data_IF_090838349717
#
_entry.id   IF_090838349717
#
_cell.length_a   1.000
_cell.length_b   1.000
_cell.length_c   1.000
_cell.angle_alpha   90.00
_cell.angle_beta   90.00
_cell.angle_gamma   90.00
#
_symmetry.space_group_name_H-M   'P 1'
#
loop_
_entity.id
_entity.type
_entity.pdbx_description
1 polymer ?
#
# COMPACT_ATOMS: atom_id res chain seq x y z
N UNK A 1 12.58 -20.85 -14.08
CA UNK A 1 13.15 -19.14 -15.45
C UNK A 1 11.79 -18.74 -15.08
N UNK A 2 10.20 -19.42 -15.60
CA UNK A 2 9.22 -18.69 -15.40
C UNK A 2 9.00 -18.67 -13.80
N UNK A 3 9.31 -19.03 -12.96
CA UNK A 3 8.86 -19.21 -12.01
C UNK A 3 9.69 -17.58 -11.18
N UNK A 4 10.50 -17.14 -11.95
CA UNK A 4 11.42 -15.89 -11.75
C UNK A 4 10.30 -14.41 -11.91
N UNK A 5 9.64 -15.02 -13.10
CA UNK A 5 8.75 -13.81 -13.84
C UNK A 5 7.29 -13.91 -12.81
N UNK A 6 6.84 -14.99 -12.50
CA UNK A 6 6.42 -14.78 -11.59
C UNK A 6 5.94 -13.81 -10.05
N UNK A 7 7.41 -14.10 -9.21
CA UNK A 7 7.88 -13.37 -8.14
C UNK A 7 7.96 -12.16 -8.73
N UNK A 8 8.42 -11.91 -9.66
CA UNK A 8 8.66 -10.27 -9.78
C UNK A 8 6.93 -9.67 -9.75
N UNK A 9 6.12 -10.08 -10.78
CA UNK A 9 5.39 -9.34 -10.76
C UNK A 9 4.54 -9.61 -9.36
N UNK A 10 4.61 -10.44 -8.56
CA UNK A 10 3.88 -10.42 -7.00
C UNK A 10 4.76 -9.15 -6.13
N UNK A 11 5.80 -9.12 -6.31
CA UNK A 11 6.59 -8.15 -5.88
C UNK A 11 5.60 -6.73 -6.14
N UNK A 12 5.41 -6.67 -6.81
CA UNK A 12 4.75 -5.30 -7.73
C UNK A 12 3.56 -5.04 -7.05
N UNK A 13 3.05 -6.17 -6.35
CA UNK A 13 1.76 -5.85 -5.83
C UNK A 13 1.56 -5.50 -4.35
N UNK A 14 0.91 -4.62 -3.99
CA UNK A 14 0.95 -4.36 -2.27
C UNK A 14 1.64 -3.12 -2.41
N UNK A 15 1.44 -2.55 -1.17
CA UNK A 15 2.49 -1.41 -0.77
C UNK A 15 2.86 -1.63 0.68
N UNK A 16 3.05 -2.79 1.10
CA UNK A 16 3.95 -2.86 2.53
C UNK A 16 5.20 -1.94 2.23
N UNK A 17 6.20 -2.49 0.80
CA UNK A 17 7.20 -1.41 0.81
C UNK A 17 6.96 0.03 1.16
N UNK A 18 5.87 0.83 0.93
CA UNK A 18 5.19 2.05 0.99
C UNK A 18 6.09 2.08 2.56
N UNK A 19 5.33 1.43 3.17
CA UNK A 19 4.58 1.53 4.68
C UNK A 19 5.89 0.83 5.62
N UNK A 20 6.99 0.37 5.06
CA UNK A 20 8.10 0.21 5.87
C UNK A 20 8.94 1.29 5.57
N UNK A 21 9.06 1.83 4.53
CA UNK A 21 9.72 3.14 4.43
C UNK A 21 9.52 4.24 5.25
N UNK A 22 7.69 4.44 5.26
CA UNK A 22 7.65 5.11 6.25
C UNK A 22 8.32 4.93 7.38
N UNK A 23 7.73 4.02 7.96
CA UNK A 23 8.33 3.70 9.48
C UNK A 23 9.59 3.59 9.57
N UNK A 24 10.84 3.73 8.35
CA UNK A 24 12.22 3.66 8.92
C UNK A 24 13.20 5.20 8.52
N UNK A 25 11.76 6.13 8.07
CA UNK A 25 12.20 7.49 7.80
C UNK A 25 11.63 8.54 8.54
N UNK A 26 10.59 8.16 9.02
CA UNK A 26 9.89 9.26 9.44
C UNK A 26 9.59 9.40 10.98
N UNK A 27 8.82 9.97 11.72
CA UNK A 27 8.20 9.56 12.91
C UNK A 27 7.07 8.93 13.76
N UNK A 28 7.13 8.12 14.62
CA UNK A 28 5.63 7.58 15.08
C UNK A 28 4.35 7.93 14.88
N UNK A 29 4.55 9.57 14.89
CA UNK A 29 3.31 9.85 14.65
C UNK A 29 3.09 9.70 13.04
N UNK A 30 4.15 10.28 12.27
CA UNK A 30 3.78 10.58 10.66
C UNK A 30 3.54 9.01 10.54
N UNK A 31 4.25 8.01 10.75
CA UNK A 31 3.57 6.13 10.66
C UNK A 31 2.10 6.21 11.06
N UNK A 32 1.99 6.53 12.25
CA UNK A 32 0.73 6.36 12.62
C UNK A 32 -0.57 6.48 11.63
N UNK A 33 -0.16 7.96 11.28
CA UNK A 33 -0.83 8.65 10.62
C UNK A 33 -0.94 8.35 9.02
N UNK A 34 -0.03 7.47 8.69
CA UNK A 34 0.54 7.16 7.18
C UNK A 34 -0.67 5.75 7.00
N UNK A 35 -0.66 4.65 8.22
CA UNK A 35 -1.26 4.09 8.23
C UNK A 35 -2.54 4.06 8.46
N UNK A 36 -3.12 4.92 9.35
CA UNK A 36 -4.54 5.66 9.29
C UNK A 36 -5.38 6.01 7.62
N UNK A 37 -4.66 6.31 7.50
CA UNK A 37 -5.16 6.98 5.81
C UNK A 37 -4.73 5.98 4.71
N UNK A 38 -3.50 4.98 4.65
CA UNK A 38 -3.97 4.10 4.20
C UNK A 38 -5.14 3.01 3.95
N UNK A 39 -4.94 3.01 5.24
CA UNK A 39 -6.61 2.11 5.72
C UNK A 39 -7.53 2.87 5.20
N UNK A 40 -7.64 3.72 5.52
CA UNK A 40 -9.32 4.65 5.00
C UNK A 40 -8.99 4.85 3.33
N UNK A 41 -8.25 4.35 2.70
CA UNK A 41 -8.03 4.72 1.46
C UNK A 41 -8.06 3.50 0.69
N UNK A 42 -8.20 1.98 1.44
CA UNK A 42 -8.39 1.05 1.05
C UNK A 42 -10.20 0.63 1.06
N UNK A 43 -10.30 1.07 2.20
CA UNK A 43 -11.44 0.90 2.71
C UNK A 43 -12.82 2.01 2.28
N UNK A 44 -12.59 3.45 2.12
CA UNK A 44 -13.73 4.28 1.72
C UNK A 44 -14.10 4.43 -0.23
N UNK A 45 -12.85 4.00 -0.87
CA UNK A 45 -12.80 3.48 -2.53
C UNK A 45 -14.01 2.48 -2.70
N UNK A 46 -14.19 1.25 -1.54
CA UNK A 46 -14.81 0.02 -2.31
C UNK A 46 -16.31 0.67 -2.13
N UNK A 47 -16.74 0.20 -2.71
CA UNK A 47 -18.35 0.43 -3.22
C UNK A 47 -19.21 -0.34 -1.92
N UNK A 48 -18.84 -1.33 -1.56
CA UNK A 48 -19.42 -1.51 -0.15
C UNK A 48 -18.46 -2.76 0.79
N UNK A 49 -19.09 -2.90 1.73
CA UNK A 49 -18.73 -4.10 2.36
C UNK A 49 -17.30 -4.12 2.73
N UNK A 50 -16.47 -3.24 3.31
CA UNK A 50 -15.23 -2.55 3.47
C UNK A 50 -15.15 -3.59 5.08
N UNK A 51 -13.90 -4.12 5.34
CA UNK A 51 -13.62 -4.48 6.11
C UNK A 51 -12.12 -4.49 6.35
N UNK A 52 -11.62 -4.90 7.48
CA UNK A 52 -9.93 -4.83 8.12
C UNK A 52 -9.15 -5.57 7.02
N UNK A 53 -10.06 -6.77 6.31
CA UNK A 53 -9.31 -7.59 5.75
C UNK A 53 -8.80 -6.66 4.00
N UNK A 54 -10.10 -6.28 3.65
CA UNK A 54 -9.86 -5.58 2.66
C UNK A 54 -8.21 -4.55 2.20
N UNK A 55 -8.13 -4.06 3.48
CA UNK A 55 -6.84 -3.08 3.83
C UNK A 55 -5.41 -3.80 3.59
N UNK A 56 -5.73 -5.50 4.50
CA UNK A 56 -4.26 -6.10 5.01
C UNK A 56 -4.11 -6.75 3.12
N UNK A 57 -4.90 -7.42 2.64
CA UNK A 57 -5.04 -7.91 1.41
C UNK A 57 -4.49 -6.86 0.37
N UNK A 58 -5.04 -5.70 0.39
CA UNK A 58 -4.28 -4.52 -0.54
C UNK A 58 -2.90 -4.46 -0.37
N UNK A 59 -2.61 -4.41 0.82
CA UNK A 59 -1.36 -3.82 1.76
C UNK A 59 -0.24 -4.92 1.20
N UNK A 60 -0.71 -6.45 1.72
CA UNK A 60 0.04 -7.43 1.31
C UNK A 60 0.27 -7.81 -0.45
N UNK A 61 -0.40 -7.69 -0.74
CA UNK A 61 -0.73 -7.60 -2.40
C UNK A 61 -1.83 -8.99 -2.72
N UNK A 62 -2.73 -9.40 -2.07
CA UNK A 62 -3.65 -10.62 -2.13
C UNK A 62 -4.68 -10.16 -2.84
N UNK A 63 -4.82 -8.99 -3.03
CA UNK A 63 -5.63 -8.53 -3.67
C UNK A 63 -5.39 -6.80 -4.67
N UNK A 64 -5.50 -6.74 -5.89
CA UNK A 64 -4.90 -5.92 -6.56
C UNK A 64 -5.65 -4.36 -5.83
N UNK A 65 -4.65 -3.20 -6.48
CA UNK A 65 -5.34 -1.99 -6.02
C UNK A 65 -6.10 -1.40 -7.46
N UNK A 66 -7.35 -0.53 -6.85
CA UNK A 66 -7.50 0.26 -8.03
C UNK A 66 -6.92 1.23 -8.54
N UNK A 67 -7.32 1.99 -9.57
CA UNK A 67 -6.26 2.94 -10.30
C UNK A 67 -6.85 3.85 -9.17
N UNK A 68 -8.17 4.45 -8.80
CA UNK A 68 -7.96 5.38 -7.39
C UNK A 68 -7.19 5.05 -6.52
N UNK A 69 -6.97 4.30 -5.81
CA UNK A 69 -6.93 3.48 -4.60
C UNK A 69 -5.31 3.75 -4.61
N UNK A 70 -4.89 3.23 -6.19
CA UNK A 70 -3.27 3.15 -6.75
C UNK A 70 -3.06 5.03 -6.65
N UNK A 71 -3.38 5.84 -7.01
CA UNK A 71 -3.52 7.69 -6.97
C UNK A 71 -3.46 8.21 -5.73
N UNK A 72 -4.14 7.70 -5.08
CA UNK A 72 -4.48 8.35 -3.90
C UNK A 72 -3.31 7.78 -2.81
N UNK A 73 -2.97 6.44 -3.02
CA UNK A 73 -1.72 6.05 -2.41
C UNK A 73 -0.33 6.59 -2.42
N UNK A 74 -0.26 7.12 -3.98
CA UNK A 74 0.91 7.60 -4.25
C UNK A 74 0.65 9.04 -3.98
N UNK A 75 -0.16 9.85 -3.95
CA UNK A 75 0.34 10.99 -3.24
C UNK A 75 0.12 10.56 -1.48
N UNK A 76 -0.44 9.78 -0.93
CA UNK A 76 -0.29 10.14 0.49
C UNK A 76 1.55 9.48 0.65
N UNK A 77 2.40 8.70 -0.01
CA UNK A 77 3.44 8.66 -0.04
C UNK A 77 4.01 9.16 -0.56
N UNK A 78 3.93 10.47 -1.83
CA UNK A 78 4.30 10.97 -2.09
C UNK A 78 4.74 12.01 -0.64
N UNK A 79 3.80 12.36 -0.14
CA UNK A 79 3.69 13.90 0.93
C UNK A 79 4.98 13.23 2.38
N UNK A 80 5.38 12.10 2.16
CA UNK A 80 6.36 11.47 3.03
C UNK A 80 7.83 11.82 2.56
N UNK A 81 8.16 12.13 1.20
CA UNK A 81 8.93 11.76 0.19
C UNK A 81 9.32 10.64 -0.24
N UNK A 82 8.49 9.68 -0.19
CA UNK A 82 8.36 8.02 -0.57
C UNK A 82 7.82 7.92 -2.26
N UNK A 83 8.66 7.50 -3.34
CA UNK A 83 8.24 7.42 -4.31
C UNK A 83 7.86 5.62 -4.84
N UNK A 84 8.63 4.90 -4.18
CA UNK A 84 8.94 3.62 -4.27
C UNK A 84 8.38 2.74 -3.55
N UNK A 85 7.00 2.84 -3.89
CA UNK A 85 6.39 1.83 -2.54
C UNK A 85 5.07 0.65 -2.58
N UNK A 86 4.92 0.44 -4.11
CA UNK A 86 4.66 -0.42 -4.31
C UNK A 86 5.10 -1.82 -4.45
N UNK A 87 4.90 -2.89 -3.80
CA UNK A 87 5.31 -4.10 -4.02
C UNK A 87 5.26 -4.56 -2.12
N UNK A 88 6.28 -5.57 -2.15
CA UNK A 88 6.59 -6.14 -0.68
C UNK A 88 7.81 -5.85 -0.38
N UNK A 89 8.05 -5.19 0.86
CA UNK A 89 9.18 -5.18 1.49
C UNK A 89 10.50 -6.15 1.32
#
# INVERSE_FOLDING_TARGET
MKNIDKKEKKEKNGFERGIRAVYLKCTAAQYDFCLAEANRICTTTEARGTSRSSYYNKRFGRTPLTAAETALLADLFASFGITDWQGQA
#
